data_IF_017235393737
#
_entry.id   IF_017235393737
#
_cell.length_a   1.000
_cell.length_b   1.000
_cell.length_c   1.000
_cell.angle_alpha   90.00
_cell.angle_beta   90.00
_cell.angle_gamma   90.00
#
_symmetry.space_group_name_H-M   'P 1'
#
loop_
_entity.id
_entity.type
_entity.pdbx_description
1 polymer ?
#
# COMPACT_ATOMS: atom_id res chain seq x y z
N UNK A 1 -15.78 -13.46 15.35
CA UNK A 1 -14.26 -13.28 15.83
C UNK A 1 -13.83 -12.24 14.80
N UNK A 2 -12.38 -11.60 14.84
CA UNK A 2 -11.95 -10.89 14.23
C UNK A 2 -10.77 -11.80 13.23
N UNK A 3 -10.57 -11.94 12.05
CA UNK A 3 -10.04 -12.67 11.39
C UNK A 3 -8.34 -11.38 11.57
N UNK A 4 -7.76 -12.93 12.20
CA UNK A 4 -6.25 -11.97 12.76
C UNK A 4 -5.44 -11.99 11.18
N UNK A 5 -5.41 -11.28 10.53
CA UNK A 5 -4.62 -10.95 9.39
C UNK A 5 -3.08 -10.40 10.01
N UNK A 6 -2.21 -11.26 9.48
CA UNK A 6 -0.83 -10.82 9.54
C UNK A 6 -0.14 -9.80 8.09
N UNK A 7 0.52 -9.14 8.36
CA UNK A 7 1.17 -8.55 7.52
C UNK A 7 2.66 -8.51 6.97
N UNK A 8 2.53 -8.39 5.94
CA UNK A 8 4.04 -8.64 4.77
C UNK A 8 4.22 -7.57 4.26
N UNK A 9 5.25 -7.02 3.72
CA UNK A 9 6.14 -5.95 3.08
C UNK A 9 6.86 -6.30 1.87
N UNK A 10 6.17 -6.05 0.49
CA UNK A 10 7.51 -6.47 -0.29
C UNK A 10 8.24 -5.34 -0.38
N UNK A 11 9.65 -5.60 -0.49
CA UNK A 11 10.89 -5.23 -0.70
C UNK A 11 10.77 -4.19 -1.99
N UNK A 12 10.26 -4.31 -3.26
CA UNK A 12 9.43 -3.00 -4.09
C UNK A 12 9.01 -1.75 -2.97
N UNK A 13 7.63 -2.15 -2.57
CA UNK A 13 7.49 -0.92 -1.45
C UNK A 13 7.75 -0.77 -0.64
N UNK A 14 9.12 -0.65 -0.25
CA UNK A 14 10.30 -0.37 0.54
C UNK A 14 11.33 0.52 0.03
N UNK A 15 11.46 0.53 -0.93
CA UNK A 15 12.26 1.13 -1.74
C UNK A 15 11.25 2.57 -1.96
N UNK A 16 10.22 1.96 -3.14
CA UNK A 16 8.97 3.38 -3.47
C UNK A 16 8.97 4.52 -2.02
N UNK A 17 8.58 3.59 -1.06
CA UNK A 17 7.97 4.13 -0.09
C UNK A 17 9.42 5.10 0.37
N UNK A 18 10.83 4.48 0.50
CA UNK A 18 12.01 5.20 0.86
C UNK A 18 12.53 6.24 -0.33
N UNK A 19 12.16 6.06 -1.43
CA UNK A 19 12.37 7.19 -2.89
C UNK A 19 11.57 8.16 -2.32
N UNK A 20 10.49 7.98 -2.13
CA UNK A 20 9.16 9.43 -1.73
C UNK A 20 9.83 10.33 -0.92
N UNK A 21 10.00 9.47 0.30
CA UNK A 21 10.20 10.35 1.57
C UNK A 21 11.50 10.98 1.46
N UNK A 22 12.60 10.35 1.12
CA UNK A 22 14.07 10.93 0.43
C UNK A 22 13.91 12.13 -0.46
N UNK A 23 12.86 12.00 -1.21
CA UNK A 23 12.64 13.21 -2.55
C UNK A 23 11.92 14.21 -1.55
N UNK A 24 10.95 13.98 -0.83
CA UNK A 24 10.37 15.20 0.29
C UNK A 24 11.21 15.68 0.78
N UNK A 25 11.85 14.86 1.68
CA UNK A 25 13.43 15.43 2.47
C UNK A 25 14.22 16.48 2.08
N UNK A 26 14.57 16.19 1.09
CA UNK A 26 15.44 16.60 0.65
C UNK A 26 15.84 17.40 -0.29
N UNK A 27 14.82 17.09 -1.38
CA UNK A 27 14.35 17.51 -2.72
C UNK A 27 13.89 18.66 -2.68
N UNK A 28 12.69 18.44 -2.01
CA UNK A 28 11.49 19.48 -1.52
C UNK A 28 12.21 20.31 -0.19
N UNK A 29 12.91 19.98 0.38
CA UNK A 29 13.37 20.51 1.47
C UNK A 29 12.28 20.50 2.68
N UNK A 30 11.76 19.52 2.75
CA UNK A 30 10.64 20.01 3.78
C UNK A 30 10.27 18.17 4.31
N UNK A 31 11.34 18.06 5.61
CA UNK A 31 11.36 16.88 6.44
C UNK A 31 10.04 17.00 7.09
N UNK A 32 9.07 17.56 7.60
CA UNK A 32 8.25 17.59 8.42
C UNK A 32 7.51 16.65 7.31
N UNK A 33 6.92 17.17 6.22
CA UNK A 33 5.69 16.28 5.27
C UNK A 33 6.57 14.95 4.89
N UNK A 34 7.97 14.71 4.68
CA UNK A 34 8.38 13.38 4.56
C UNK A 34 8.12 12.76 5.79
N UNK A 35 8.66 13.15 7.15
CA UNK A 35 7.57 12.17 8.26
C UNK A 35 6.36 11.97 8.49
N UNK A 36 5.89 13.26 8.48
CA UNK A 36 4.27 12.92 8.06
C UNK A 36 3.71 11.95 7.62
N UNK A 37 4.50 11.87 6.35
CA UNK A 37 3.83 10.99 5.03
C UNK A 37 4.49 9.51 5.62
N UNK A 38 5.75 9.08 6.02
CA UNK A 38 5.85 7.70 6.76
C UNK A 38 4.70 7.51 7.99
N UNK A 39 4.38 8.07 8.99
CA UNK A 39 3.29 7.68 10.11
C UNK A 39 1.85 7.62 9.34
N UNK A 40 1.57 8.46 8.30
CA UNK A 40 0.25 8.27 7.14
C UNK A 40 0.04 7.38 6.76
N UNK A 41 1.16 7.13 5.88
CA UNK A 41 1.04 5.36 5.45
C UNK A 41 1.30 4.03 6.66
N UNK A 42 1.80 4.18 7.49
CA UNK A 42 1.70 3.42 8.37
C UNK A 42 0.37 3.29 9.14
N UNK A 43 -0.20 4.41 9.86
CA UNK A 43 -1.59 4.42 10.02
C UNK A 43 -2.84 4.09 9.34
N UNK A 44 -2.24 4.57 7.91
CA UNK A 44 -3.37 3.64 6.70
C UNK A 44 -3.25 2.19 6.66
N UNK A 45 -2.38 1.70 6.73
CA UNK A 45 -1.93 -0.14 6.74
C UNK A 45 -2.78 -0.38 7.94
N UNK A 46 -2.03 -0.02 8.81
CA UNK A 46 -2.81 -0.63 10.42
C UNK A 46 -4.40 -0.76 11.06
N UNK A 47 -5.00 0.58 10.36
CA UNK A 47 -6.09 0.79 9.85
C UNK A 47 -6.89 -0.42 9.28
N UNK A 48 -6.07 -0.71 7.73
CA UNK A 48 -6.58 -1.73 7.06
C UNK A 48 -6.63 -2.94 7.23
N UNK A 49 -5.34 -3.02 7.84
CA UNK A 49 -5.52 -4.26 8.38
C UNK A 49 -6.74 -4.92 9.49
N UNK A 50 -7.21 -4.35 9.89
CA UNK A 50 -8.32 -4.79 10.52
C UNK A 50 -9.48 -5.40 10.10
N UNK A 51 -9.36 -4.58 8.48
CA UNK A 51 -10.79 -5.40 7.53
C UNK A 51 -9.67 -4.95 5.93
N UNK A 52 -8.91 -6.13 5.34
CA UNK A 52 -8.20 -5.57 4.45
C UNK A 52 -9.33 -6.21 3.12
N UNK A 53 -9.93 -7.34 3.10
CA UNK A 53 -10.93 -7.08 2.45
C UNK A 53 -12.68 -6.49 1.58
N UNK A 54 -12.59 -5.80 3.06
CA UNK A 54 -14.05 -5.28 2.75
C UNK A 54 -14.19 -3.76 1.96
N UNK A 55 -13.23 -3.97 0.82
CA UNK A 55 -13.56 -2.39 0.39
C UNK A 55 -12.89 -2.82 -1.19
N UNK A 56 -14.03 -2.08 -2.23
CA UNK A 56 -13.77 -2.51 -3.63
C UNK A 56 -12.50 -2.76 -4.21
N UNK A 57 -12.21 -4.10 -5.13
CA UNK A 57 -11.37 -4.71 -5.27
C UNK A 57 -10.88 -3.66 -6.90
N UNK A 58 -9.85 -3.47 -7.00
CA UNK A 58 -9.32 -2.63 -8.33
C UNK A 58 -9.65 -3.54 -9.54
N UNK A 59 -10.23 -3.14 -10.38
CA UNK A 59 -10.47 -3.71 -11.64
C UNK A 59 -9.66 -3.88 -12.60
N UNK A 60 -8.80 -4.72 -12.58
CA UNK A 60 -7.54 -5.24 -13.38
C UNK A 60 -7.50 -5.59 -14.64
N UNK A 61 -7.61 -5.00 -15.67
CA UNK A 61 -7.71 -5.99 -16.92
C UNK A 61 -7.01 -7.19 -17.35
N UNK A 62 -5.92 -7.74 -16.33
CA UNK A 62 -5.23 -8.79 -16.33
C UNK A 62 -6.11 -9.91 -15.20
N UNK A 63 -5.95 -11.39 -15.75
CA UNK A 63 -6.76 -11.97 -15.11
C UNK A 63 -5.56 -12.35 -13.99
N UNK A 64 -5.72 -12.21 -12.84
CA UNK A 64 -4.90 -12.45 -11.10
C UNK A 64 -5.66 -13.38 -10.39
N UNK A 65 -4.90 -14.16 -9.47
CA UNK A 65 -5.31 -14.74 -8.74
C UNK A 65 -6.20 -14.13 -7.79
N UNK A 66 -5.63 -13.35 -6.62
CA UNK A 66 -5.77 -12.44 -6.08
C UNK A 66 -6.33 -11.28 -6.26
N UNK A 67 -7.66 -10.44 -6.45
CA UNK A 67 -7.89 -8.89 -5.87
C UNK A 67 -7.17 -7.94 -5.77
N UNK A 68 -6.50 -6.95 -5.91
CA UNK A 68 -6.03 -6.08 -5.71
C UNK A 68 -6.47 -5.18 -4.92
N UNK A 69 -6.55 -4.37 -3.72
CA UNK A 69 -6.96 -3.18 -3.15
C UNK A 69 -6.05 -2.42 -3.00
N UNK A 70 -6.29 -1.14 -3.03
CA UNK A 70 -6.16 0.41 -2.92
C UNK A 70 -6.15 0.73 -1.30
N UNK A 71 -5.25 1.27 -0.77
CA UNK A 71 -5.24 2.80 0.25
C UNK A 71 -4.90 4.13 -0.36
N UNK A 72 -5.84 5.27 -0.37
CA UNK A 72 -5.38 6.16 -0.64
C UNK A 72 -4.58 6.87 0.76
N UNK A 73 -3.16 7.22 0.44
CA UNK A 73 -2.22 8.20 1.78
C UNK A 73 -1.86 9.39 0.85
N UNK A 74 -2.93 10.50 0.85
CA UNK A 74 -2.26 11.49 0.75
C UNK A 74 -2.49 12.04 -1.28
N UNK A 75 -1.17 12.25 -1.59
CA UNK A 75 -0.65 12.20 -3.35
C UNK A 75 -0.55 10.67 -3.31
N UNK A 76 -0.59 9.94 -3.13
CA UNK A 76 0.04 8.47 -2.92
C UNK A 76 -0.70 7.46 -2.74
N UNK A 77 -0.78 6.49 -3.46
CA UNK A 77 -1.83 4.77 -3.16
C UNK A 77 -1.23 3.84 -2.78
N UNK A 78 -1.19 3.08 -1.95
CA UNK A 78 -0.52 1.69 -1.71
C UNK A 78 -1.57 0.41 -2.06
N UNK A 79 -1.06 -0.57 -2.68
CA UNK A 79 -1.53 -1.66 -3.00
C UNK A 79 -1.21 -2.80 -2.71
N UNK A 80 -2.13 -3.56 -2.62
CA UNK A 80 -2.06 -4.61 -1.42
C UNK A 80 -3.37 -6.13 -2.04
N UNK A 81 -2.81 -7.03 -1.49
CA UNK A 81 -3.53 -8.44 -1.80
C UNK A 81 -3.83 -8.77 -0.55
N UNK A 82 -5.02 -9.66 -0.58
CA UNK A 82 -4.94 -10.54 0.65
C UNK A 82 -4.77 -12.03 0.46
N UNK A 83 -3.76 -12.63 0.53
CA UNK A 83 -3.28 -13.73 0.30
C UNK A 83 -3.56 -15.04 1.80
N UNK A 84 -4.14 -16.31 1.30
CA UNK A 84 -4.25 -17.35 2.32
C UNK A 84 -3.12 -18.13 2.04
N UNK A 85 -2.62 -18.72 3.10
CA UNK A 85 -1.15 -19.23 3.27
C UNK A 85 -1.27 -20.26 4.41
N UNK A 86 -1.33 -21.69 4.38
CA UNK A 86 -1.20 -22.45 5.66
C UNK A 86 -2.19 -21.94 6.86
N UNK A 87 -3.71 -21.80 5.99
CA UNK A 87 -4.61 -21.39 7.05
C UNK A 87 -4.60 -20.42 7.66
N UNK A 88 -3.48 -19.32 7.49
CA UNK A 88 -3.37 -17.90 8.08
C UNK A 88 -4.00 -17.09 6.63
N UNK A 89 -4.77 -15.72 6.81
CA UNK A 89 -4.40 -14.98 6.45
C UNK A 89 -3.66 -13.96 6.60
N UNK A 90 -2.89 -13.48 5.32
CA UNK A 90 -1.67 -12.26 4.83
C UNK A 90 -2.33 -11.17 4.02
N UNK A 91 -2.15 -9.42 4.73
CA UNK A 91 -2.01 -8.60 3.95
C UNK A 91 -0.74 -8.12 3.41
N UNK A 92 -0.79 -8.75 2.09
CA UNK A 92 0.37 -8.70 1.57
C UNK A 92 0.59 -6.85 0.64
N UNK A 93 1.54 -6.25 0.99
CA UNK A 93 2.11 -4.64 0.46
C UNK A 93 2.89 -4.95 -0.48
N UNK A 94 2.52 -4.55 -1.56
CA UNK A 94 3.51 -4.56 -2.78
C UNK A 94 3.44 -3.29 -3.32
N UNK A 95 2.70 -2.61 -3.63
CA UNK A 95 3.32 -1.36 -4.40
C UNK A 95 2.79 0.20 -3.70
N UNK A 96 3.97 0.93 -3.42
CA UNK A 96 3.89 2.53 -3.43
C UNK A 96 3.80 3.54 -4.65
N UNK A 97 2.73 3.70 -4.76
CA UNK A 97 3.05 5.08 -5.98
C UNK A 97 2.19 6.39 -5.84
N UNK A 98 2.74 7.24 -6.98
CA UNK A 98 2.47 8.57 -6.95
C UNK A 98 1.04 8.66 -7.68
N UNK A 99 -0.21 9.09 -6.89
CA UNK A 99 -1.48 8.93 -8.28
C UNK A 99 -0.97 9.49 -9.76
N UNK A 100 -0.06 10.31 -9.89
CA UNK A 100 0.08 10.68 -10.81
C UNK A 100 0.98 9.44 -12.05
N UNK A 101 1.16 9.02 -11.24
CA UNK A 101 2.68 7.36 -11.73
C UNK A 101 1.32 6.06 -11.77
N UNK A 102 0.29 6.46 -11.30
CA UNK A 102 -1.02 5.13 -11.33
C UNK A 102 -1.47 5.32 -12.42
N UNK A 103 -1.31 6.29 -13.58
CA UNK A 103 -2.08 6.22 -15.51
C UNK A 103 -1.92 5.19 -15.98
N UNK A 104 -1.40 4.32 -15.78
CA UNK A 104 -1.03 3.45 -16.84
C UNK A 104 -2.29 2.23 -16.35
N UNK A 105 -2.95 2.19 -15.43
CA UNK A 105 -3.74 0.92 -15.01
C UNK A 105 -3.07 -0.75 -15.44
N UNK A 106 -1.62 -0.84 -15.15
CA UNK A 106 -0.61 -1.63 -15.40
C UNK A 106 -0.78 -2.39 -13.84
N UNK A 107 -1.33 -1.81 -13.29
CA UNK A 107 -2.15 -2.98 -11.77
C UNK A 107 -1.69 -4.01 -12.27
#
# INVERSE_FOLDING_TARGET
MQDKYSLRYLPLFKQELDLAVTYIAFQLNDIDAANSLLDDVEIAIRNRLNNPESYEPVKSKKDRKNPYYRIYVNNYIVYYVVLEEDGQKIMEIRRFLHTLQNRNDEI
#
